data_IF_311929384789
#
_entry.id   IF_311929384789
#
_cell.length_a   1.000
_cell.length_b   1.000
_cell.length_c   1.000
_cell.angle_alpha   90.00
_cell.angle_beta   90.00
_cell.angle_gamma   90.00
#
_symmetry.space_group_name_H-M   'P 1'
#
loop_
_entity.id
_entity.type
_entity.pdbx_description
1 polymer ?
#
# COMPACT_ATOMS: atom_id res chain seq x y z
N UNK A 1 6.89 8.68 1.87
CA UNK A 1 6.28 9.16 2.97
C UNK A 1 6.19 8.26 4.38
N UNK A 2 6.86 8.62 5.38
CA UNK A 2 6.84 7.60 6.55
C UNK A 2 5.53 7.43 6.87
N UNK A 3 5.02 6.41 7.60
CA UNK A 3 3.48 6.63 8.39
C UNK A 3 3.38 4.95 9.21
N UNK A 4 3.05 5.30 10.66
CA UNK A 4 3.21 4.24 11.66
C UNK A 4 3.64 3.25 11.55
N UNK A 5 5.27 3.06 11.26
CA UNK A 5 5.97 1.94 11.30
C UNK A 5 6.40 1.80 9.37
N UNK A 6 5.44 1.96 8.34
CA UNK A 6 5.06 2.11 7.22
C UNK A 6 5.70 3.16 6.44
N UNK A 7 6.38 2.72 5.35
CA UNK A 7 6.79 3.95 4.30
C UNK A 7 5.77 3.80 2.75
N UNK A 8 5.14 5.06 2.54
CA UNK A 8 4.27 4.90 1.47
C UNK A 8 5.05 5.98 0.21
N UNK A 9 5.45 5.00 -0.67
CA UNK A 9 5.86 5.33 -2.02
C UNK A 9 5.42 5.66 -2.72
N UNK A 10 5.05 7.02 -3.86
CA UNK A 10 4.59 6.89 -4.82
C UNK A 10 5.08 6.15 -6.13
N UNK A 11 4.52 5.48 -6.93
CA UNK A 11 5.48 4.63 -7.94
C UNK A 11 4.55 4.87 -9.40
N UNK A 12 5.30 5.42 -10.21
CA UNK A 12 4.34 5.79 -11.74
C UNK A 12 4.42 4.29 -12.28
N UNK A 13 3.02 3.67 -12.51
CA UNK A 13 2.61 2.58 -12.85
C UNK A 13 1.56 2.91 -14.24
N UNK A 14 2.14 2.52 -15.80
CA UNK A 14 1.26 2.46 -16.24
C UNK A 14 -0.55 2.30 -16.01
N UNK A 15 -0.68 1.13 -14.91
CA UNK A 15 -1.59 0.38 -14.49
C UNK A 15 -1.62 0.51 -12.91
N UNK A 16 -2.26 1.05 -12.10
CA UNK A 16 -2.42 0.66 -10.63
C UNK A 16 -3.39 -0.63 -10.49
N UNK A 17 -2.65 -1.42 -9.74
CA UNK A 17 -3.48 -2.84 -9.62
C UNK A 17 -3.71 -2.82 -7.87
N UNK A 18 -4.80 -2.94 -7.35
CA UNK A 18 -5.07 -3.03 -6.07
C UNK A 18 -5.72 -4.51 -5.90
N UNK A 19 -5.00 -5.44 -5.47
CA UNK A 19 -5.58 -6.65 -5.10
C UNK A 19 -5.40 -6.87 -3.62
N UNK A 20 -7.01 -6.63 -3.91
CA UNK A 20 -8.01 -7.32 -2.52
C UNK A 20 -9.19 -8.02 -3.40
N UNK A 21 -9.34 -9.46 -2.27
CA UNK A 21 -10.02 -10.58 -2.91
C UNK A 21 -10.97 -10.82 -3.88
N UNK A 22 -11.60 -9.86 -4.96
CA UNK A 22 -12.67 -10.02 -5.59
C UNK A 22 -12.59 -9.19 -6.67
N UNK A 23 -10.59 -8.95 -7.39
CA UNK A 23 -10.69 -8.26 -8.21
C UNK A 23 -11.58 -6.73 -9.15
N UNK A 24 -10.88 -6.00 -9.51
CA UNK A 24 -11.49 -5.37 -10.75
C UNK A 24 -10.16 -3.83 -11.09
N UNK A 25 -10.34 -3.34 -12.38
CA UNK A 25 -9.52 -2.72 -12.90
C UNK A 25 -10.07 -1.37 -12.84
N UNK A 26 -8.89 -0.61 -12.64
CA UNK A 26 -9.15 1.34 -12.59
C UNK A 26 -8.52 1.82 -13.34
N UNK A 27 -8.60 1.77 -14.83
CA UNK A 27 -7.78 2.61 -15.42
C UNK A 27 -8.13 4.37 -15.59
N UNK A 28 -6.84 4.50 -15.21
CA UNK A 28 -6.77 6.60 -15.14
C UNK A 28 -5.94 7.22 -14.48
N UNK A 29 -5.51 6.43 -13.33
CA UNK A 29 -4.23 6.87 -12.34
C UNK A 29 -2.66 6.04 -12.57
N UNK A 30 -2.02 7.34 -12.78
CA UNK A 30 -0.62 6.64 -13.59
C UNK A 30 0.27 6.37 -12.69
N UNK A 31 -0.24 6.96 -10.76
CA UNK A 31 0.15 7.05 -9.88
C UNK A 31 -0.18 5.99 -9.35
N UNK A 32 0.97 4.95 -8.51
CA UNK A 32 0.09 4.12 -7.10
C UNK A 32 1.05 4.25 -5.79
N UNK A 33 0.36 4.39 -4.93
CA UNK A 33 1.12 3.96 -3.41
C UNK A 33 1.50 3.29 -3.08
N UNK A 34 3.00 2.72 -3.35
CA UNK A 34 3.11 1.70 -2.78
C UNK A 34 3.41 1.60 -1.08
N UNK A 35 2.81 -0.04 0.03
CA UNK A 35 3.28 0.30 1.36
C UNK A 35 3.89 -0.89 1.51
N UNK A 36 4.93 0.15 2.26
CA UNK A 36 6.29 -0.93 2.96
C UNK A 36 6.45 -0.75 4.43
N UNK A 37 6.99 -2.74 4.78
CA UNK A 37 7.38 -1.92 6.64
C UNK A 37 9.25 -1.01 6.24
N UNK A 38 9.03 -0.43 7.08
CA UNK A 38 9.90 0.55 7.63
C UNK A 38 11.29 -0.22 7.44
N UNK A 39 11.35 -1.18 8.11
CA UNK A 39 12.55 -1.91 8.80
C UNK A 39 12.82 -3.16 7.86
N UNK A 40 11.89 -3.63 7.94
CA UNK A 40 12.08 -5.23 6.72
C UNK A 40 12.44 -4.67 5.21
N UNK A 41 11.44 -3.95 5.13
CA UNK A 41 11.26 -2.93 3.41
C UNK A 41 9.79 -4.12 3.04
N UNK A 42 8.86 -5.27 4.15
CA UNK A 42 8.61 -6.02 3.11
C UNK A 42 7.54 -5.16 2.55
N UNK A 43 6.72 -5.60 1.39
CA UNK A 43 5.77 -4.71 0.60
C UNK A 43 4.54 -5.25 1.28
N UNK A 44 3.33 -4.95 1.70
CA UNK A 44 2.08 -4.99 2.13
C UNK A 44 1.25 -4.85 0.91
N UNK A 45 1.21 -3.79 -0.11
CA UNK A 45 0.48 -3.39 -0.93
C UNK A 45 0.62 -2.01 -1.90
N UNK A 46 -0.55 -2.22 -2.86
CA UNK A 46 -0.44 -0.82 -3.66
C UNK A 46 -1.99 -0.66 -3.51
N UNK A 47 -1.82 1.32 -3.39
CA UNK A 47 -3.30 1.89 -3.43
C UNK A 47 -3.40 2.96 -4.36
N UNK A 48 -4.33 3.21 -5.25
CA UNK A 48 -4.34 4.51 -5.98
C UNK A 48 -4.00 5.98 -5.23
N UNK A 49 -4.48 6.06 -4.65
CA UNK A 49 -4.42 7.27 -3.77
C UNK A 49 -3.11 7.22 -2.59
N UNK A 50 -3.15 8.29 -1.89
CA UNK A 50 -2.42 8.61 -0.64
C UNK A 50 -2.99 8.16 0.56
N UNK A 51 -4.58 8.41 0.17
CA UNK A 51 -5.32 8.81 1.33
C UNK A 51 -5.68 6.92 1.77
N UNK A 52 -5.74 6.26 0.53
CA UNK A 52 -6.28 4.84 0.56
C UNK A 52 -5.18 4.27 0.96
N UNK A 53 -4.19 4.21 0.92
CA UNK A 53 -2.67 3.84 1.80
C UNK A 53 -2.66 3.93 3.19
N UNK A 54 -2.88 5.21 3.45
CA UNK A 54 -3.08 5.20 4.83
C UNK A 54 -4.28 4.56 5.67
N UNK A 55 -5.31 4.50 4.99
CA UNK A 55 -6.56 3.61 5.38
C UNK A 55 -6.14 1.86 5.50
N UNK A 56 -5.46 1.73 4.32
CA UNK A 56 -5.18 0.37 4.36
C UNK A 56 -4.32 0.08 5.46
N UNK A 57 -3.59 0.78 6.07
CA UNK A 57 -2.49 1.15 7.16
C UNK A 57 -3.47 0.97 8.09
N UNK A 58 -4.29 2.11 8.57
CA UNK A 58 -5.08 2.31 9.75
C UNK A 58 -5.53 0.77 9.66
N UNK A 59 -6.66 -0.26 9.13
CA UNK A 59 -6.81 -0.68 9.33
C UNK A 59 -6.40 -2.71 9.64
N UNK A 60 -5.09 -2.46 8.96
CA UNK A 60 -4.27 -3.61 9.13
C UNK A 60 -2.74 -3.34 9.46
N UNK A 61 -2.37 -2.29 9.44
CA UNK A 61 -0.86 -2.23 10.19
C UNK A 61 -0.60 -2.98 11.26
N UNK A 62 -1.64 -2.86 12.59
CA UNK A 62 -1.05 -3.49 13.96
C UNK A 62 -0.64 -4.42 13.29
N UNK A 63 -2.00 -5.50 12.68
CA UNK A 63 -1.39 -7.11 12.58
C UNK A 63 -0.38 -7.59 11.46
N UNK A 64 -0.01 -6.18 10.49
CA UNK A 64 0.87 -6.54 9.72
C UNK A 64 2.44 -6.61 10.59
N UNK A 65 2.82 -5.34 11.55
CA UNK A 65 3.75 -5.31 12.28
C UNK A 65 3.74 -6.24 13.17
N UNK A 66 2.79 -7.00 13.79
CA UNK A 66 2.85 -8.17 14.59
C UNK A 66 2.49 -9.41 14.13
N UNK A 67 3.05 -9.63 12.48
CA UNK A 67 3.09 -11.02 11.88
C UNK A 67 4.62 -10.87 11.95
N UNK A 68 5.07 -11.64 13.05
CA UNK A 68 6.65 -12.04 12.70
C UNK A 68 6.66 -12.86 11.15
N UNK A 69 7.27 -12.04 10.59
CA UNK A 69 8.19 -12.85 9.29
C UNK A 69 9.56 -13.80 10.08
#
# INVERSE_FOLDING_TARGET
MSYKGFIIEPKAVDVCVDFGSNGYVVTGNRTAYRIFHSATKLMYGFRSTLELAQKAIDKNGERWLKSKL
#
